data_IF_532534443386
#
_entry.id   IF_532534443386
#
_cell.length_a   1.000
_cell.length_b   1.000
_cell.length_c   1.000
_cell.angle_alpha   90.00
_cell.angle_beta   90.00
_cell.angle_gamma   90.00
#
_symmetry.space_group_name_H-M   'P 1'
#
loop_
_entity.id
_entity.type
_entity.pdbx_description
1 polymer ?
#
# COMPACT_ATOMS: atom_id res chain seq x y z
N UNK A 1 21.38 -79.06 3.77
CA UNK A 1 20.69 -78.11 2.46
C UNK A 1 21.07 -76.56 2.44
N UNK A 2 20.97 -76.68 1.76
CA UNK A 2 20.92 -75.41 1.23
C UNK A 2 19.68 -74.81 0.62
N UNK A 3 19.76 -73.88 0.76
CA UNK A 3 17.63 -72.90 0.19
C UNK A 3 18.36 -72.80 -1.03
N UNK A 4 16.93 -73.24 -2.08
CA UNK A 4 17.15 -73.09 -3.62
C UNK A 4 16.93 -71.61 -3.38
N UNK A 5 17.55 -70.84 -4.74
CA UNK A 5 17.63 -69.11 -4.95
C UNK A 5 16.34 -69.43 -5.52
N UNK A 6 15.79 -68.33 -5.22
CA UNK A 6 14.31 -67.64 -5.08
C UNK A 6 14.77 -67.09 -7.25
N UNK A 7 13.50 -67.33 -7.31
CA UNK A 7 12.95 -67.18 -8.81
C UNK A 7 13.22 -65.86 -9.20
N UNK A 8 14.20 -65.05 -9.97
CA UNK A 8 14.99 -63.83 -10.35
C UNK A 8 13.65 -63.86 -11.00
N UNK A 9 13.30 -62.53 -11.37
CA UNK A 9 12.06 -61.85 -12.34
C UNK A 9 13.39 -61.91 -13.54
N UNK A 10 12.83 -62.38 -14.72
CA UNK A 10 13.46 -62.51 -15.95
C UNK A 10 14.09 -60.98 -16.13
N UNK A 11 15.17 -61.08 -16.17
CA UNK A 11 16.19 -59.49 -16.48
C UNK A 11 15.54 -58.75 -17.72
N UNK A 12 15.04 -59.02 -18.30
CA UNK A 12 14.17 -57.99 -19.23
C UNK A 12 12.91 -57.62 -19.32
N UNK A 13 11.99 -57.86 -17.94
CA UNK A 13 11.05 -56.96 -17.56
C UNK A 13 11.00 -56.22 -16.06
N UNK A 14 12.42 -56.12 -15.67
CA UNK A 14 13.13 -55.17 -15.14
C UNK A 14 13.54 -53.57 -15.60
N UNK A 15 14.37 -54.47 -16.94
CA UNK A 15 14.59 -53.46 -18.19
C UNK A 15 13.13 -52.85 -18.49
N UNK A 16 12.74 -53.50 -18.75
CA UNK A 16 10.98 -52.78 -19.52
C UNK A 16 10.08 -52.04 -18.66
N UNK A 17 10.31 -52.32 -17.35
CA UNK A 17 9.69 -51.21 -16.02
C UNK A 17 10.35 -50.04 -15.89
N UNK A 18 12.08 -49.93 -16.19
CA UNK A 18 12.97 -49.42 -15.70
C UNK A 18 12.50 -48.21 -17.17
N UNK A 19 12.93 -48.78 -18.34
CA UNK A 19 12.74 -47.52 -19.73
C UNK A 19 10.63 -47.04 -19.43
N UNK A 20 9.78 -47.92 -19.03
CA UNK A 20 8.46 -47.51 -19.08
C UNK A 20 8.69 -46.18 -17.94
N UNK A 21 9.24 -46.37 -16.65
CA UNK A 21 9.30 -45.18 -15.61
C UNK A 21 10.53 -44.08 -15.94
N UNK A 22 11.56 -44.11 -16.26
CA UNK A 22 12.40 -43.24 -17.07
C UNK A 22 11.62 -42.10 -18.26
N UNK A 23 10.70 -43.16 -18.98
CA UNK A 23 9.82 -42.43 -20.17
C UNK A 23 8.52 -41.55 -19.44
N UNK A 24 8.02 -42.24 -18.29
CA UNK A 24 7.36 -41.69 -17.63
C UNK A 24 7.45 -40.22 -17.06
N UNK A 25 8.99 -40.11 -16.30
CA UNK A 25 9.56 -38.96 -15.70
C UNK A 25 9.84 -38.31 -16.45
N UNK A 26 10.71 -38.19 -18.06
CA UNK A 26 10.52 -37.70 -18.59
C UNK A 26 9.49 -36.90 -19.18
N UNK A 27 8.24 -37.56 -19.38
CA UNK A 27 7.13 -37.28 -19.52
C UNK A 27 6.36 -36.17 -18.83
N UNK A 28 6.41 -36.32 -17.35
CA UNK A 28 5.83 -36.11 -16.49
C UNK A 28 7.18 -34.40 -16.27
N UNK A 29 8.58 -34.62 -16.40
CA UNK A 29 9.27 -32.89 -16.65
C UNK A 29 8.84 -31.93 -17.52
N UNK A 30 8.32 -32.65 -18.99
CA UNK A 30 8.05 -31.96 -19.76
C UNK A 30 6.52 -31.06 -19.52
N UNK A 31 5.66 -31.89 -18.91
CA UNK A 31 4.70 -30.72 -18.80
C UNK A 31 4.52 -30.83 -17.77
N UNK A 32 5.36 -30.40 -16.12
CA UNK A 32 5.69 -29.50 -15.86
C UNK A 32 6.54 -28.31 -16.09
N UNK A 33 7.22 -28.42 -17.07
CA UNK A 33 7.49 -27.08 -17.71
C UNK A 33 6.65 -26.76 -18.49
N UNK A 34 5.89 -26.93 -19.21
CA UNK A 34 4.77 -26.38 -19.93
C UNK A 34 3.97 -25.75 -18.98
N UNK A 35 3.63 -26.24 -17.99
CA UNK A 35 2.77 -25.38 -17.08
C UNK A 35 3.43 -24.03 -16.14
N UNK A 36 4.70 -24.61 -16.09
CA UNK A 36 5.44 -23.59 -15.71
C UNK A 36 5.35 -22.21 -16.61
N UNK A 37 5.90 -22.58 -17.97
CA UNK A 37 6.01 -21.34 -18.58
C UNK A 37 4.54 -20.84 -18.93
N UNK A 38 3.26 -21.25 -19.06
CA UNK A 38 2.12 -21.38 -19.52
C UNK A 38 1.60 -20.00 -17.78
N UNK A 39 1.94 -20.68 -16.60
CA UNK A 39 1.72 -19.83 -15.33
C UNK A 39 2.58 -18.46 -15.61
N UNK A 40 3.60 -18.59 -15.99
CA UNK A 40 4.71 -17.43 -16.24
C UNK A 40 4.07 -16.18 -17.07
N UNK A 41 3.41 -16.88 -18.01
CA UNK A 41 2.44 -16.18 -19.83
C UNK A 41 1.54 -15.51 -18.79
N UNK A 42 0.31 -16.16 -18.20
CA UNK A 42 -0.33 -15.73 -17.68
C UNK A 42 -0.49 -15.05 -16.50
N UNK A 43 0.78 -14.66 -15.41
CA UNK A 43 1.53 -13.78 -14.37
C UNK A 43 1.55 -12.53 -15.85
N UNK A 44 2.33 -12.20 -16.54
CA UNK A 44 2.42 -11.39 -17.12
C UNK A 44 1.32 -10.63 -17.41
N UNK A 45 0.20 -11.46 -18.11
CA UNK A 45 -0.78 -10.86 -18.72
C UNK A 45 -1.62 -10.52 -17.63
N UNK A 46 -2.18 -11.16 -16.41
CA UNK A 46 -2.51 -10.39 -15.54
C UNK A 46 -1.49 -8.91 -15.00
N UNK A 47 -0.05 -8.87 -14.56
CA UNK A 47 0.59 -7.55 -14.83
C UNK A 47 0.06 -6.71 -15.68
N UNK A 48 -0.16 -6.90 -17.18
CA UNK A 48 -0.45 -6.37 -17.88
C UNK A 48 -1.75 -5.57 -17.99
N UNK A 49 -2.33 -6.53 -17.69
CA UNK A 49 -4.33 -5.99 -17.40
C UNK A 49 -4.75 -5.61 -16.06
N UNK A 50 -3.93 -5.09 -14.59
CA UNK A 50 -3.69 -4.49 -14.01
C UNK A 50 -3.02 -3.45 -14.00
N UNK A 51 -1.67 -3.67 -14.74
CA UNK A 51 -1.60 -2.16 -15.63
C UNK A 51 -2.41 -1.54 -16.26
N UNK A 52 -2.64 -2.19 -17.51
CA UNK A 52 -3.70 -1.53 -18.25
C UNK A 52 -5.51 -1.03 -17.15
N UNK A 53 -5.64 -1.17 -16.25
CA UNK A 53 -6.73 -1.53 -15.45
C UNK A 53 -6.75 0.58 -14.85
N UNK A 54 -5.19 -0.13 -14.39
CA UNK A 54 -4.70 1.15 -13.29
C UNK A 54 -4.16 2.84 -14.31
N UNK A 55 -3.95 2.35 -15.67
CA UNK A 55 -4.23 3.18 -17.15
C UNK A 55 -5.39 3.76 -17.23
N UNK A 56 -6.07 3.26 -17.17
CA UNK A 56 -7.67 3.98 -17.55
C UNK A 56 -8.52 4.60 -17.03
N UNK A 57 -7.47 4.44 -15.19
CA UNK A 57 -8.30 5.38 -14.05
C UNK A 57 -7.49 6.68 -14.53
N UNK A 58 -8.57 7.71 -15.57
CA UNK A 58 -8.06 9.60 -16.07
C UNK A 58 -7.15 9.17 -15.12
N UNK A 59 -5.56 9.79 -15.76
CA UNK A 59 -4.94 10.55 -15.63
C UNK A 59 -5.01 11.89 -15.07
N UNK A 60 -5.92 12.76 -14.09
CA UNK A 60 -5.59 13.94 -13.98
C UNK A 60 -4.38 14.33 -14.05
N UNK A 61 -4.22 16.03 -14.47
CA UNK A 61 -2.86 16.97 -14.67
C UNK A 61 -2.15 16.51 -13.35
N UNK A 62 -2.69 16.50 -12.09
CA UNK A 62 -2.40 16.35 -10.82
C UNK A 62 -1.73 15.12 -10.80
N UNK A 63 -1.98 14.02 -11.11
CA UNK A 63 -0.97 12.62 -10.90
C UNK A 63 -0.31 12.65 -12.07
N UNK A 64 -0.26 12.97 -12.98
CA UNK A 64 1.38 13.58 -13.95
C UNK A 64 1.81 14.02 -13.06
N UNK A 65 1.78 15.05 -12.39
CA UNK A 65 2.72 15.97 -11.78
C UNK A 65 3.23 15.12 -10.43
N UNK A 66 2.53 14.47 -10.15
CA UNK A 66 2.76 13.61 -9.01
C UNK A 66 4.34 12.21 -9.45
N UNK A 67 3.50 11.83 -9.94
CA UNK A 67 4.37 10.95 -11.02
C UNK A 67 5.90 11.45 -11.14
N UNK A 68 5.71 12.68 -12.04
CA UNK A 68 6.93 13.15 -12.50
C UNK A 68 7.83 13.88 -11.36
N UNK A 69 7.34 14.41 -10.16
CA UNK A 69 8.20 14.71 -8.92
C UNK A 69 8.93 13.44 -8.06
N UNK A 70 8.00 12.65 -7.69
CA UNK A 70 8.41 11.37 -7.42
C UNK A 70 9.73 10.39 -8.28
N UNK A 71 9.42 10.32 -9.66
CA UNK A 71 10.81 10.26 -10.38
C UNK A 71 11.64 11.10 -10.66
N UNK A 72 11.94 12.32 -10.00
CA UNK A 72 12.90 12.87 -10.09
C UNK A 72 13.62 13.11 -8.61
N UNK A 73 13.55 12.12 -7.71
CA UNK A 73 14.64 11.70 -6.75
C UNK A 73 14.83 9.97 -6.73
N UNK A 74 14.72 9.66 -7.95
CA UNK A 74 15.59 8.33 -8.22
C UNK A 74 16.70 8.42 -8.96
N UNK A 75 17.43 9.67 -9.54
CA UNK A 75 18.88 9.52 -9.56
C UNK A 75 19.78 9.76 -8.11
N UNK A 76 18.91 10.18 -7.27
CA UNK A 76 19.43 10.06 -6.29
C UNK A 76 19.42 8.95 -5.27
N UNK A 77 18.88 8.21 -5.68
CA UNK A 77 18.36 6.99 -4.51
C UNK A 77 16.87 7.08 -4.00
N UNK A 78 16.25 8.67 -4.25
CA UNK A 78 15.57 8.73 -3.32
C UNK A 78 13.80 7.84 -3.30
N UNK A 79 13.79 6.88 -3.95
CA UNK A 79 12.19 7.00 -4.37
C UNK A 79 12.20 5.49 -2.74
N UNK A 80 13.46 5.37 -1.75
CA UNK A 80 13.27 4.41 -0.60
C UNK A 80 12.97 5.48 0.41
N UNK A 81 12.67 6.99 -0.10
CA UNK A 81 12.24 7.62 1.01
C UNK A 81 10.99 7.84 1.77
N UNK A 82 11.08 7.58 2.87
CA UNK A 82 9.38 7.84 3.71
C UNK A 82 8.30 8.69 3.39
N UNK A 83 7.58 8.34 2.87
CA UNK A 83 6.75 9.69 1.70
C UNK A 83 5.77 10.71 3.10
N UNK A 84 5.80 9.51 4.05
CA UNK A 84 5.58 10.58 5.51
C UNK A 84 6.23 11.69 6.32
N UNK A 85 7.47 11.05 6.14
CA UNK A 85 8.81 12.17 6.42
C UNK A 85 8.91 13.59 5.48
N UNK A 86 9.08 12.77 4.05
CA UNK A 86 8.48 14.15 2.83
C UNK A 86 7.78 14.95 3.40
N UNK A 87 6.19 14.47 3.74
CA UNK A 87 5.49 15.30 4.07
C UNK A 87 5.55 16.23 5.57
N UNK A 88 6.32 15.34 6.39
CA UNK A 88 6.50 15.95 7.55
C UNK A 88 7.86 17.76 7.45
N UNK A 89 8.56 17.36 6.93
CA UNK A 89 10.13 17.82 6.56
C UNK A 89 9.38 19.17 6.05
N UNK A 90 8.27 18.78 5.12
CA UNK A 90 8.02 20.27 4.07
C UNK A 90 7.14 21.36 4.86
N UNK A 91 6.32 20.38 6.01
CA UNK A 91 5.02 21.12 6.92
C UNK A 91 6.23 21.78 8.07
N UNK A 92 6.89 21.22 8.64
CA UNK A 92 8.14 22.17 9.27
C UNK A 92 8.98 23.12 8.95
N UNK A 93 9.05 23.21 7.56
CA UNK A 93 9.32 24.71 6.96
C UNK A 93 10.81 25.39 7.20
N UNK A 94 11.25 25.86 7.74
CA UNK A 94 12.36 26.57 8.43
C UNK A 94 13.08 25.75 9.61
N UNK A 95 12.21 25.14 10.42
CA UNK A 95 12.57 23.71 10.86
C UNK A 95 13.57 22.80 10.55
N UNK A 96 12.42 22.28 9.63
CA UNK A 96 13.19 21.80 8.74
C UNK A 96 14.15 21.47 7.74
N UNK A 97 14.54 22.68 7.53
CA UNK A 97 15.85 24.03 6.26
C UNK A 97 17.08 23.74 7.76
N UNK A 98 16.52 23.99 8.47
CA UNK A 98 17.63 24.01 9.95
C UNK A 98 18.59 22.47 9.83
N UNK A 99 17.83 21.41 10.19
CA UNK A 99 17.62 20.18 10.57
C UNK A 99 18.47 19.30 9.25
N UNK A 100 18.35 19.86 8.39
CA UNK A 100 18.64 19.75 7.01
C UNK A 100 20.14 20.18 6.80
N UNK A 101 19.86 21.43 7.09
CA UNK A 101 21.64 22.35 7.25
C UNK A 101 22.75 21.54 8.12
N UNK A 102 22.34 21.31 9.55
CA UNK A 102 22.75 20.38 10.42
C UNK A 102 23.16 19.20 9.74
N UNK A 103 22.37 18.47 8.88
CA UNK A 103 22.88 16.95 8.59
C UNK A 103 23.84 17.06 7.75
N UNK A 104 23.88 18.11 6.67
CA UNK A 104 24.83 18.41 5.51
C UNK A 104 26.04 18.23 6.21
N UNK A 105 26.05 19.27 7.03
CA UNK A 105 27.34 19.83 7.92
C UNK A 105 27.77 18.31 8.50
N UNK A 106 27.50 17.69 8.91
CA UNK A 106 28.02 16.75 9.61
C UNK A 106 28.24 15.34 8.50
N UNK A 107 28.13 15.40 7.25
CA UNK A 107 27.96 14.37 6.44
C UNK A 107 28.74 14.86 4.79
N UNK A 108 29.94 15.85 4.59
CA UNK A 108 30.10 16.25 3.55
C UNK A 108 30.00 15.36 2.59
N UNK A 109 30.41 13.83 2.93
CA UNK A 109 30.09 12.88 1.70
C UNK A 109 29.07 12.65 0.89
N UNK A 110 28.07 13.15 1.41
CA UNK A 110 26.73 12.63 0.83
C UNK A 110 26.54 13.40 -0.50
N UNK A 111 26.49 12.87 -1.69
CA UNK A 111 26.61 12.95 -2.96
C UNK A 111 25.37 14.07 -3.67
N UNK A 112 23.86 13.59 -2.74
CA UNK A 112 22.62 14.02 -3.12
C UNK A 112 22.37 14.34 -1.90
N UNK A 113 20.88 15.34 -2.50
CA UNK A 113 19.48 15.56 -1.40
C UNK A 113 19.19 14.55 -0.96
N UNK A 114 18.61 13.28 -1.23
CA UNK A 114 17.85 12.03 -1.18
C UNK A 114 18.73 11.59 -0.09
N UNK A 115 20.03 11.42 -0.38
CA UNK A 115 20.91 10.46 0.68
C UNK A 115 21.13 11.52 2.41
N UNK A 116 21.03 12.63 2.13
CA UNK A 116 21.00 13.68 3.27
C UNK A 116 19.55 13.54 3.87
N UNK A 117 18.32 13.61 3.01
CA UNK A 117 16.94 13.35 3.81
C UNK A 117 17.00 12.37 4.35
N UNK A 118 17.70 11.03 3.79
CA UNK A 118 17.41 9.62 3.99
C UNK A 118 18.19 9.50 5.76
N UNK A 119 19.07 10.34 5.61
CA UNK A 119 20.02 10.37 6.80
C UNK A 119 19.34 10.79 8.17
N UNK A 120 18.84 12.54 7.63
CA UNK A 120 17.94 13.14 8.55
C UNK A 120 16.66 12.13 8.94
N UNK A 121 16.00 11.69 8.52
CA UNK A 121 15.06 10.47 8.62
C UNK A 121 15.43 9.67 9.36
N UNK A 122 16.68 9.29 9.54
CA UNK A 122 17.24 7.99 10.04
C UNK A 122 17.94 8.57 11.70
N UNK A 123 17.61 9.83 11.65
CA UNK A 123 18.42 10.76 13.09
C UNK A 123 17.23 10.72 13.99
N UNK A 124 17.82 11.16 15.40
CA UNK A 124 17.10 11.71 16.86
C UNK A 124 15.60 12.54 15.86
N UNK A 125 15.69 13.61 14.93
CA UNK A 125 14.51 14.37 14.56
C UNK A 125 13.79 13.37 13.77
N UNK A 126 14.20 12.50 13.12
CA UNK A 126 13.01 11.26 12.56
C UNK A 126 11.88 11.13 12.58
N UNK A 127 12.08 10.47 14.14
CA UNK A 127 10.55 10.54 14.62
C UNK A 127 9.14 11.55 14.64
N UNK A 128 10.09 12.94 15.05
CA UNK A 128 9.75 13.86 15.23
C UNK A 128 8.61 14.52 13.96
N UNK A 129 9.73 14.56 12.54
CA UNK A 129 9.56 14.60 11.18
C UNK A 129 8.36 13.87 10.55
N UNK A 130 8.31 12.40 11.29
CA UNK A 130 7.30 11.80 10.93
C UNK A 130 6.01 12.17 11.49
N UNK A 131 6.12 12.50 12.68
CA UNK A 131 4.94 12.90 13.23
C UNK A 131 4.44 14.35 12.81
N UNK A 132 4.73 14.79 12.84
CA UNK A 132 4.39 16.36 11.74
C UNK A 132 3.87 15.68 10.59
N UNK A 133 4.91 14.92 9.48
CA UNK A 133 4.00 14.30 8.17
C UNK A 133 2.46 13.54 8.64
N UNK A 134 2.53 13.11 9.60
CA UNK A 134 1.10 11.85 10.06
C UNK A 134 0.33 12.88 10.27
N UNK A 135 0.51 13.93 10.91
CA UNK A 135 -0.54 14.80 11.52
C UNK A 135 -0.74 16.22 10.29
N UNK A 136 -0.24 16.34 9.44
CA UNK A 136 -0.47 16.81 8.02
C UNK A 136 -1.06 16.21 6.95
N UNK A 137 -0.63 15.15 6.92
CA UNK A 137 -1.79 14.20 6.07
C UNK A 137 -2.73 13.81 6.47
N UNK A 138 -3.05 13.37 7.97
CA UNK A 138 -4.53 13.22 8.20
C UNK A 138 -5.79 14.43 8.11
N UNK A 139 -5.16 15.44 8.22
CA UNK A 139 -5.71 16.65 7.97
C UNK A 139 -6.22 17.01 6.20
N UNK A 140 -4.89 16.79 5.95
CA UNK A 140 -5.60 17.00 4.64
C UNK A 140 -6.30 15.84 3.72
N UNK A 141 -5.96 14.52 4.05
CA UNK A 141 -7.20 13.73 3.62
C UNK A 141 -8.26 13.70 4.10
N UNK A 142 -8.30 14.26 5.26
CA UNK A 142 -9.78 14.67 6.40
C UNK A 142 -10.48 15.71 5.44
N UNK A 143 -10.11 16.67 4.89
CA UNK A 143 -10.13 17.84 4.10
C UNK A 143 -10.99 17.20 3.09
N UNK A 144 -10.21 16.27 2.26
CA UNK A 144 -10.92 15.84 1.07
C UNK A 144 -11.82 14.87 1.14
N UNK A 145 -11.80 14.08 1.94
CA UNK A 145 -13.18 13.55 2.54
C UNK A 145 -14.32 14.08 2.54
N UNK A 146 -14.06 15.35 3.21
CA UNK A 146 -15.15 15.80 3.56
C UNK A 146 -15.89 16.61 1.94
N UNK A 147 -14.73 17.24 1.80
CA UNK A 147 -14.84 18.09 -0.04
C UNK A 147 -15.80 16.74 -1.04
N UNK A 148 -15.15 15.38 -0.72
CA UNK A 148 -15.47 14.75 -1.92
C UNK A 148 -16.91 14.20 -1.07
N UNK A 149 -17.27 13.99 -0.14
CA UNK A 149 -18.62 13.06 0.65
C UNK A 149 -19.71 14.59 0.45
N UNK A 150 -18.87 15.74 0.76
CA UNK A 150 -20.11 17.05 0.38
C UNK A 150 -20.35 16.92 -0.79
N UNK A 151 -19.52 17.21 -2.19
CA UNK A 151 -19.79 16.72 -3.94
C UNK A 151 -20.79 16.00 -4.20
N UNK A 152 -20.76 14.88 -3.30
CA UNK A 152 -21.34 13.73 -3.65
C UNK A 152 -22.94 13.89 -3.54
N UNK A 153 -23.01 13.90 -2.03
CA UNK A 153 -24.30 14.12 -1.34
C UNK A 153 -25.11 15.66 -2.34
N UNK A 154 -24.04 16.55 -3.04
CA UNK A 154 -25.00 17.87 -3.37
C UNK A 154 -25.08 16.94 -4.97
N UNK A 155 -24.68 15.81 -5.62
CA UNK A 155 -24.82 15.76 -6.74
C UNK A 155 -26.19 14.81 -6.90
N UNK A 156 -27.09 15.06 -8.50
CA UNK A 156 -28.00 14.13 -8.85
C UNK A 156 -28.11 12.98 -8.26
N UNK A 157 -26.64 12.27 -8.32
CA UNK A 157 -27.38 10.64 -8.08
C UNK A 157 -27.06 10.84 -6.21
N UNK A 158 -26.74 11.62 -5.62
CA UNK A 158 -26.23 11.39 -4.26
C UNK A 158 -28.02 11.79 -3.47
N UNK A 159 -28.56 13.13 -4.02
CA UNK A 159 -29.96 13.19 -3.62
C UNK A 159 -31.09 12.48 -4.30
N UNK A 160 -31.02 11.37 -4.59
CA UNK A 160 -32.02 10.64 -5.46
C UNK A 160 -32.19 9.12 -4.88
N UNK A 161 -32.94 9.34 -4.05
CA UNK A 161 -33.19 8.20 -3.34
C UNK A 161 -34.05 6.86 -4.04
N UNK A 162 -33.50 7.10 -5.31
CA UNK A 162 -34.36 5.86 -5.88
C UNK A 162 -33.15 5.60 -7.23
N UNK A 163 -32.02 6.37 -6.71
CA UNK A 163 -30.62 5.89 -7.65
C UNK A 163 -30.13 4.65 -7.62
N UNK A 164 -29.69 4.39 -9.17
CA UNK A 164 -29.46 2.64 -9.17
C UNK A 164 -28.25 2.09 -8.05
N UNK A 165 -27.59 3.10 -7.92
CA UNK A 165 -26.37 2.40 -7.32
C UNK A 165 -26.91 1.89 -5.85
N UNK A 166 -27.71 2.82 -5.17
CA UNK A 166 -28.64 2.17 -3.70
C UNK A 166 -28.90 1.14 -3.55
N UNK A 167 -29.43 -0.08 -4.60
CA UNK A 167 -29.69 -0.63 -5.07
C UNK A 167 -29.07 -2.66 -5.31
N UNK A 168 -27.29 -1.92 -5.43
CA UNK A 168 -26.41 -3.32 -5.40
C UNK A 168 -26.55 -3.05 -3.84
N UNK A 169 -25.71 -4.73 -4.08
CA UNK A 169 -25.16 -4.88 -2.37
C UNK A 169 -23.85 -3.91 -1.78
N UNK A 170 -24.11 -4.18 -0.35
CA UNK A 170 -23.16 -3.49 0.12
C UNK A 170 -21.69 -3.72 -0.20
N UNK A 171 -20.86 -2.62 -0.47
CA UNK A 171 -19.08 -2.67 -1.05
C UNK A 171 -18.38 -3.17 0.01
N UNK A 172 -17.50 -4.35 -0.13
CA UNK A 172 -16.51 -4.70 0.75
C UNK A 172 -16.05 -3.74 1.47
N UNK A 173 -15.87 -2.39 1.13
CA UNK A 173 -15.42 -1.15 1.99
C UNK A 173 -16.22 -0.69 2.70
N UNK A 174 -17.79 -0.82 2.20
CA UNK A 174 -18.89 -0.36 3.51
C UNK A 174 -18.81 -1.73 4.26
N UNK A 175 -18.66 -2.69 4.26
CA UNK A 175 -19.37 -3.67 5.10
C UNK A 175 -18.65 -3.92 6.13
N UNK A 176 -16.93 -3.38 5.77
CA UNK A 176 -15.62 -3.36 6.30
C UNK A 176 -15.62 -1.60 7.40
N UNK A 177 -16.38 -0.98 6.79
CA UNK A 177 -16.23 0.27 7.90
C UNK A 177 -17.78 0.18 8.75
N UNK A 178 -18.58 -0.71 8.59
CA UNK A 178 -19.75 -1.11 9.26
C UNK A 178 -19.39 -2.00 10.77
N UNK A 179 -18.61 -2.95 10.38
CA UNK A 179 -17.93 -3.67 11.49
C UNK A 179 -17.19 -2.64 12.26
N UNK A 180 -16.21 -1.72 11.48
CA UNK A 180 -15.68 -0.63 12.29
C UNK A 180 -15.94 -0.06 13.29
N UNK A 181 -17.30 0.85 12.51
CA UNK A 181 -18.13 1.30 13.48
C UNK A 181 -18.84 0.87 14.68
N UNK A 182 -19.16 -0.28 14.48
CA UNK A 182 -20.19 -1.12 14.80
C UNK A 182 -18.91 -1.47 16.06
N UNK A 183 -17.98 -1.53 15.96
CA UNK A 183 -17.02 -2.37 16.99
C UNK A 183 -16.87 -1.14 18.02
N UNK A 184 -16.17 -0.22 17.44
CA UNK A 184 -15.50 1.14 18.13
C UNK A 184 -17.11 1.65 19.36
N UNK A 185 -18.66 2.01 18.36
CA UNK A 185 -19.29 2.14 19.26
C UNK A 185 -20.31 1.11 20.13
N UNK A 186 -19.74 -0.24 20.11
CA UNK A 186 -20.59 -1.66 20.86
C UNK A 186 -21.44 -1.44 20.70
N UNK A 187 -22.04 -1.74 19.48
CA UNK A 187 -23.10 -1.72 18.72
C UNK A 187 -23.22 -3.18 17.92
N UNK A 188 -24.57 -3.89 17.86
CA UNK A 188 -24.60 -5.04 16.77
C UNK A 188 -24.39 -4.12 15.30
N UNK A 189 -23.79 -4.67 14.40
CA UNK A 189 -23.56 -4.92 13.04
C UNK A 189 -24.98 -5.46 12.37
N UNK A 190 -25.53 -4.53 11.42
CA UNK A 190 -26.21 -5.18 10.66
C UNK A 190 -26.15 -6.29 9.46
N UNK A 191 -26.56 -7.22 9.77
CA UNK A 191 -26.24 -7.96 9.05
C UNK A 191 -26.02 -8.43 7.10
N UNK A 192 -27.23 -7.81 6.48
CA UNK A 192 -27.31 -7.15 5.13
C UNK A 192 -28.20 -5.78 5.16
N UNK A 193 -27.47 -5.19 4.43
CA UNK A 193 -27.93 -3.91 4.07
C UNK A 193 -27.33 -3.75 1.91
N UNK A 194 -28.59 -2.91 1.63
CA UNK A 194 -27.93 -2.77 0.42
C UNK A 194 -27.14 -1.18 0.64
N UNK A 195 -26.67 -1.32 -1.23
CA UNK A 195 -25.78 -0.17 -0.92
C UNK A 195 -26.27 1.50 -0.20
N UNK A 196 -27.02 1.75 -0.91
CA UNK A 196 -27.56 2.82 -0.16
C UNK A 196 -28.37 2.73 1.36
N UNK A 197 -28.79 1.88 1.69
CA UNK A 197 -28.68 1.69 3.37
C UNK A 197 -27.46 1.86 4.12
N UNK A 198 -26.43 1.19 3.86
CA UNK A 198 -25.01 0.75 3.99
C UNK A 198 -24.79 2.46 3.93
N UNK A 199 -24.73 2.92 2.92
CA UNK A 199 -24.07 4.82 2.83
C UNK A 199 -24.78 5.47 3.91
N UNK A 200 -26.59 5.36 4.02
CA UNK A 200 -27.06 6.16 5.28
C UNK A 200 -27.06 5.98 6.69
N UNK A 201 -26.33 4.47 7.08
CA UNK A 201 -26.06 3.96 8.50
C UNK A 201 -24.39 4.48 9.12
N UNK A 202 -24.03 4.06 7.72
CA UNK A 202 -22.26 5.12 8.15
C UNK A 202 -22.62 6.33 7.82
N UNK A 203 -23.20 7.39 6.91
CA UNK A 203 -23.21 8.73 7.66
C UNK A 203 -24.09 8.86 8.90
N UNK A 204 -24.98 8.26 9.15
CA UNK A 204 -25.98 8.55 10.79
C UNK A 204 -25.15 8.14 11.67
N UNK A 205 -23.38 7.77 11.68
CA UNK A 205 -22.78 7.25 12.96
C UNK A 205 -21.47 8.33 12.67
N UNK A 206 -21.42 9.30 12.19
CA UNK A 206 -20.45 10.32 11.64
C UNK A 206 -19.33 10.07 10.96
N UNK A 207 -19.79 8.47 9.93
CA UNK A 207 -18.68 8.41 8.74
C UNK A 207 -17.60 7.14 9.33
N UNK A 208 -16.74 7.77 8.51
CA UNK A 208 -15.42 7.04 8.67
C UNK A 208 -14.61 7.06 10.07
N UNK A 209 -14.63 6.11 10.58
CA UNK A 209 -14.13 6.52 12.03
C UNK A 209 -12.27 6.51 12.13
N UNK A 210 -11.62 6.41 11.10
CA UNK A 210 -10.20 7.21 10.94
C UNK A 210 -10.21 8.68 11.09
N UNK A 211 -11.17 9.24 11.05
CA UNK A 211 -11.44 11.05 11.02
C UNK A 211 -11.78 11.53 12.27
N UNK A 212 -12.57 10.27 13.27
CA UNK A 212 -13.11 11.00 14.66
C UNK A 212 -12.23 11.83 15.05
N UNK A 213 -10.83 11.21 15.57
CA UNK A 213 -9.29 11.78 16.44
C UNK A 213 -8.41 12.04 15.42
N UNK A 214 -8.37 13.67 15.60
CA UNK A 214 -7.24 13.77 15.14
C UNK A 214 -5.63 13.41 15.30
N UNK A 215 -4.57 12.95 15.05
CA UNK A 215 -3.49 12.74 15.84
C UNK A 215 -3.51 14.05 16.43
N UNK A 216 -2.56 14.13 17.70
CA UNK A 216 -1.98 15.52 18.39
C UNK A 216 -0.93 16.26 17.63
N UNK A 217 -1.08 17.50 18.01
CA UNK A 217 -0.10 18.17 17.18
C UNK A 217 0.99 18.44 17.75
N UNK A 218 2.23 17.60 16.88
CA UNK A 218 3.92 17.42 17.43
C UNK A 218 4.48 19.06 17.74
N UNK A 219 4.51 18.37 19.18
CA UNK A 219 6.20 19.40 19.02
C UNK A 219 7.03 20.41 18.20
N UNK A 220 7.65 21.31 18.70
CA UNK A 220 8.73 22.32 17.57
C UNK A 220 9.89 21.44 17.86
N UNK A 221 11.02 21.28 16.49
CA UNK A 221 12.07 20.63 17.19
C UNK A 221 12.80 21.61 18.12
N UNK A 222 13.66 21.28 19.03
CA UNK A 222 14.71 21.65 19.73
C UNK A 222 15.97 22.01 18.95
N UNK A 223 16.04 23.38 17.92
CA UNK A 223 17.11 23.62 16.92
C UNK A 223 18.00 24.12 18.64
N UNK A 224 18.97 23.28 19.05
CA UNK A 224 19.93 23.55 19.83
C UNK A 224 20.68 25.07 19.25
N UNK A 225 20.29 26.02 19.87
CA UNK A 225 20.92 27.62 19.59
C UNK A 225 22.28 27.53 20.48
N UNK A 226 23.52 27.79 19.80
CA UNK A 226 24.48 28.30 20.58
C UNK A 226 24.19 28.92 21.71
N UNK A 227 24.93 28.28 23.42
CA UNK A 227 25.04 29.06 24.46
C UNK A 227 24.82 30.25 24.02
N UNK A 228 24.45 31.33 24.16
CA UNK A 228 24.83 32.91 24.62
C UNK A 228 26.05 32.91 25.51
N UNK A 229 26.97 33.25 24.77
CA UNK A 229 27.72 33.94 25.59
C UNK A 229 27.48 35.00 26.80
N UNK A 230 27.67 35.16 27.81
CA UNK A 230 27.59 35.48 29.01
C UNK A 230 28.57 36.72 29.33
#
# INVERSE_FOLDING_TARGET
MKPAPAPCLPKQLDSDLHALAEGLIASLDGETRLLSLERARLDSLIQEAETAQHRRVRRSARDRACYRVGSAFEPGDGLGLDDVSLTGLDYLGRYGVALLVGVALNNPGARSLSQLLARLFASQAGPLIRSWGAYARWHWMQELYVAETTTFLASPAGRDPKATWRRGSATARQTFLIEEIARVLAVTAPRSMLRGEAFDWIMARGGNPRWKAAPPVPDLPSLGGPARPQ
#
